data_IF_898609064561
#
_entry.id   IF_898609064561
#
_cell.length_a   1.000
_cell.length_b   1.000
_cell.length_c   1.000
_cell.angle_alpha   90.00
_cell.angle_beta   90.00
_cell.angle_gamma   90.00
#
_symmetry.space_group_name_H-M   'P 1'
#
loop_
_entity.id
_entity.type
_entity.pdbx_description
1 polymer ?
#
# COMPACT_ATOMS: atom_id res chain seq x y z
N UNK A 1 20.65 1.96 -64.26
CA UNK A 1 19.12 1.01 -63.46
C UNK A 1 19.39 0.92 -61.61
N UNK A 2 19.24 2.29 -60.90
CA UNK A 2 19.88 2.18 -59.76
C UNK A 2 18.53 1.11 -59.01
N UNK A 3 19.03 0.08 -58.26
CA UNK A 3 18.12 -1.13 -57.67
C UNK A 3 18.08 -0.45 -56.13
N UNK A 4 17.15 0.26 -55.66
CA UNK A 4 16.68 1.03 -54.54
C UNK A 4 16.59 -0.87 -53.26
N UNK A 5 17.20 -0.55 -52.44
CA UNK A 5 17.28 -1.67 -51.58
C UNK A 5 16.26 -0.96 -49.97
N UNK A 6 15.25 -1.48 -49.97
CA UNK A 6 14.58 -1.35 -48.99
C UNK A 6 14.76 -1.78 -47.30
N UNK A 7 15.43 -1.93 -47.10
CA UNK A 7 15.58 -2.78 -45.65
C UNK A 7 14.64 -1.70 -44.52
N UNK A 8 13.41 -2.88 -44.66
CA UNK A 8 12.01 -2.70 -43.69
C UNK A 8 12.70 -3.25 -42.55
N UNK A 9 13.40 -2.52 -41.35
CA UNK A 9 14.04 -2.33 -40.16
C UNK A 9 12.59 -2.55 -39.53
N UNK A 10 11.82 -3.67 -39.02
CA UNK A 10 10.79 -4.23 -37.84
C UNK A 10 11.42 -4.06 -36.65
N UNK A 11 11.11 -2.54 -35.93
CA UNK A 11 11.81 -2.04 -34.36
C UNK A 11 10.77 -3.25 -33.82
N UNK A 12 11.08 -4.63 -33.55
CA UNK A 12 9.69 -5.27 -32.51
C UNK A 12 10.24 -4.06 -31.05
N UNK A 13 8.91 -3.54 -30.83
CA UNK A 13 8.78 -2.99 -29.44
C UNK A 13 8.47 -4.23 -28.36
N UNK A 14 10.17 -4.29 -28.25
CA UNK A 14 9.66 -5.54 -26.64
C UNK A 14 8.94 -4.40 -25.75
N UNK A 15 7.93 -4.62 -25.51
CA UNK A 15 7.33 -4.25 -24.20
C UNK A 15 7.87 -5.02 -22.97
N UNK A 16 8.58 -4.94 -22.26
CA UNK A 16 9.26 -5.61 -21.55
C UNK A 16 8.62 -5.72 -20.66
N UNK A 17 7.63 -7.42 -21.01
CA UNK A 17 6.79 -8.34 -19.91
C UNK A 17 7.29 -7.68 -17.97
N UNK A 18 6.51 -7.39 -17.42
CA UNK A 18 6.30 -7.46 -15.86
C UNK A 18 6.85 -8.22 -15.27
N UNK A 19 8.10 -8.73 -15.00
CA UNK A 19 8.54 -9.85 -14.31
C UNK A 19 8.40 -9.99 -12.86
N UNK A 20 7.41 -11.04 -12.39
CA UNK A 20 7.51 -10.90 -10.77
C UNK A 20 8.29 -11.41 -9.93
N UNK A 21 8.51 -10.11 -9.03
CA UNK A 21 9.85 -10.53 -7.73
C UNK A 21 11.38 -9.45 -8.56
N UNK A 22 10.89 -9.50 -9.81
CA UNK A 22 12.08 -8.44 -10.01
C UNK A 22 11.29 -7.29 -10.23
N UNK A 23 10.33 -7.01 -10.98
CA UNK A 23 10.21 -4.95 -12.20
C UNK A 23 9.11 -4.63 -10.85
N UNK A 24 7.81 -5.54 -10.28
CA UNK A 24 6.49 -5.15 -9.22
C UNK A 24 7.13 -4.73 -8.09
N UNK A 25 8.51 -4.38 -7.58
CA UNK A 25 9.43 -4.03 -6.39
C UNK A 25 9.13 -3.02 -6.06
N UNK A 26 8.17 -2.29 -4.52
CA UNK A 26 8.50 -1.29 -4.32
C UNK A 26 9.33 -1.07 -2.85
N UNK A 27 10.02 -0.67 -2.59
CA UNK A 27 11.02 -0.35 -1.63
C UNK A 27 10.90 0.87 -0.83
N UNK A 28 10.55 0.12 0.69
CA UNK A 28 10.12 0.80 1.64
C UNK A 28 11.69 1.55 2.60
N UNK A 29 11.97 2.45 2.97
CA UNK A 29 13.13 2.85 3.17
C UNK A 29 12.92 3.93 4.73
N UNK A 30 13.48 3.09 5.57
CA UNK A 30 13.47 3.57 7.02
C UNK A 30 13.61 5.07 7.09
N UNK A 31 13.18 6.17 7.29
CA UNK A 31 13.33 7.58 7.08
C UNK A 31 13.42 8.71 8.57
N UNK A 32 13.97 7.97 9.19
CA UNK A 32 14.93 8.31 10.44
C UNK A 32 16.22 7.56 10.62
N UNK A 33 16.49 6.73 9.90
CA UNK A 33 17.81 6.59 9.09
C UNK A 33 18.47 5.54 10.52
N UNK A 34 17.79 4.77 11.08
CA UNK A 34 17.98 3.98 12.05
C UNK A 34 18.22 4.76 13.56
N UNK A 35 17.55 5.88 13.53
CA UNK A 35 17.67 6.73 14.66
C UNK A 35 16.04 6.72 15.35
N UNK A 36 14.98 6.22 14.94
CA UNK A 36 14.08 5.68 15.93
C UNK A 36 14.33 4.31 16.93
N UNK A 37 13.40 4.51 17.76
CA UNK A 37 13.16 3.20 18.58
C UNK A 37 12.93 1.69 17.63
N UNK A 38 11.92 2.16 16.52
CA UNK A 38 11.82 0.95 15.75
C UNK A 38 12.41 1.92 14.36
N UNK A 39 13.15 0.71 13.59
CA UNK A 39 13.81 0.63 12.67
C UNK A 39 13.33 -0.47 11.52
N UNK A 40 13.75 -0.13 10.55
CA UNK A 40 13.07 -0.69 9.10
C UNK A 40 14.35 -1.15 8.31
N UNK A 41 14.31 -2.53 7.74
CA UNK A 41 15.79 -2.43 6.98
C UNK A 41 15.30 -3.48 5.99
N UNK A 42 15.74 -2.96 4.50
CA UNK A 42 15.32 -4.40 3.47
C UNK A 42 13.78 -4.60 3.87
N UNK A 43 13.12 -3.75 3.31
CA UNK A 43 12.06 -4.00 3.39
C UNK A 43 11.55 -3.56 2.04
N UNK A 44 10.98 -4.66 1.34
CA UNK A 44 10.44 -4.71 -0.06
C UNK A 44 8.83 -5.41 -0.48
N UNK A 45 8.11 -4.71 -1.55
CA UNK A 45 6.85 -5.18 -1.24
C UNK A 45 6.69 -5.33 -2.80
N UNK A 46 5.83 -6.44 -2.89
CA UNK A 46 5.52 -6.74 -4.21
C UNK A 46 4.50 -6.34 -4.18
N UNK A 47 3.59 -5.39 -5.76
CA UNK A 47 2.74 -5.36 -5.98
C UNK A 47 1.87 -5.73 -7.05
N UNK A 48 0.64 -6.03 -7.29
CA UNK A 48 -0.28 -6.61 -7.99
C UNK A 48 -1.61 -5.44 -8.42
N UNK A 49 -1.61 -6.36 -9.84
CA UNK A 49 -3.39 -5.31 -10.34
C UNK A 49 -4.11 -5.94 -9.82
N UNK A 50 -5.29 -5.70 -10.06
CA UNK A 50 -7.14 -6.45 -9.73
C UNK A 50 -7.16 -7.76 -10.04
N UNK A 51 -6.08 -8.30 -11.51
CA UNK A 51 -6.33 -9.74 -11.91
C UNK A 51 -5.32 -10.72 -10.97
N UNK A 52 -4.13 -9.99 -9.76
CA UNK A 52 -3.25 -10.74 -9.44
C UNK A 52 -2.18 -10.71 -10.35
N UNK A 53 -2.03 -9.86 -11.01
CA UNK A 53 -0.80 -9.99 -12.11
C UNK A 53 0.73 -9.25 -11.78
N UNK A 54 1.54 -9.26 -11.87
CA UNK A 54 3.19 -8.11 -11.22
C UNK A 54 2.55 -7.02 -11.78
N UNK A 55 2.25 -5.67 -11.09
CA UNK A 55 1.85 -4.68 -10.92
C UNK A 55 3.50 -3.61 -11.67
N UNK A 56 3.71 -3.47 -12.62
CA UNK A 56 5.35 -2.42 -12.91
C UNK A 56 4.88 -1.39 -14.10
N UNK A 57 5.67 -0.24 -13.90
CA UNK A 57 5.99 0.79 -15.03
C UNK A 57 7.46 0.87 -15.45
N UNK A 58 7.89 0.60 -16.97
CA UNK A 58 9.10 0.99 -17.19
C UNK A 58 10.26 0.02 -16.02
N UNK A 59 9.90 -0.59 -15.59
CA UNK A 59 10.89 -2.37 -15.15
C UNK A 59 10.59 -1.53 -13.57
N UNK A 60 9.87 -0.45 -13.04
CA UNK A 60 9.42 -0.25 -11.81
C UNK A 60 7.98 -0.54 -10.72
N UNK A 61 8.07 -0.78 -9.70
CA UNK A 61 6.50 -1.28 -9.77
C UNK A 61 5.65 -0.29 -9.09
N UNK A 62 5.01 -0.23 -9.48
CA UNK A 62 3.57 0.41 -9.60
C UNK A 62 2.56 0.12 -8.53
N UNK A 63 1.98 0.96 -7.61
CA UNK A 63 0.76 0.97 -6.84
C UNK A 63 -0.67 0.85 -7.47
N UNK A 64 -1.21 -0.31 -7.73
CA UNK A 64 -2.48 -0.84 -8.66
C UNK A 64 -3.78 -0.68 -7.91
N UNK A 65 -4.54 0.70 -8.50
CA UNK A 65 -5.79 0.31 -7.51
C UNK A 65 -6.97 -0.13 -8.54
N UNK A 66 -7.84 -1.26 -7.91
CA UNK A 66 -7.83 -2.23 -7.11
C UNK A 66 -6.56 -2.61 -7.41
N UNK A 67 -5.77 -3.55 -6.52
CA UNK A 67 -4.81 -4.54 -6.35
C UNK A 67 -4.54 -4.92 -5.03
N UNK A 68 -3.40 -5.92 -5.23
CA UNK A 68 -2.93 -6.48 -4.21
C UNK A 68 -1.73 -6.32 -3.57
N UNK A 69 -0.52 -5.88 -2.35
CA UNK A 69 0.69 -6.24 -2.17
C UNK A 69 0.67 -7.47 -1.49
N UNK A 70 2.10 -8.29 -1.64
CA UNK A 70 3.07 -8.75 -0.80
C UNK A 70 3.89 -8.65 -0.40
N UNK A 71 4.75 -8.65 1.08
CA UNK A 71 5.67 -8.22 1.51
C UNK A 71 6.81 -9.75 1.30
N UNK A 72 7.40 -8.75 0.37
CA UNK A 72 9.08 -10.19 0.04
C UNK A 72 10.15 -10.14 0.93
N UNK A 73 10.21 -9.03 1.42
CA UNK A 73 11.32 -8.82 2.24
C UNK A 73 11.58 -7.72 3.72
N UNK A 74 11.81 -7.99 4.63
CA UNK A 74 12.08 -6.87 5.74
C UNK A 74 12.54 -7.54 6.68
N UNK A 75 12.59 -6.42 7.40
CA UNK A 75 13.59 -6.37 9.44
C UNK A 75 12.67 -5.40 9.67
N UNK A 76 12.23 -5.58 10.94
CA UNK A 76 12.24 -4.86 11.71
C UNK A 76 13.26 -4.67 13.29
N UNK A 77 13.77 -3.70 13.96
CA UNK A 77 14.21 -3.80 15.47
C UNK A 77 13.75 -2.77 15.58
N UNK A 78 13.09 -3.32 17.04
CA UNK A 78 13.10 -2.71 18.48
C UNK A 78 14.13 -2.61 18.88
N UNK A 79 14.51 -1.35 18.93
CA UNK A 79 15.74 -1.27 20.39
C UNK A 79 15.39 -1.02 21.44
N UNK A 80 14.49 -0.34 21.89
CA UNK A 80 13.58 -0.31 23.10
C UNK A 80 12.52 -0.98 23.16
N UNK A 81 11.95 -1.17 24.06
CA UNK A 81 10.46 -1.94 24.43
C UNK A 81 9.18 -0.25 24.43
N UNK A 82 8.25 -0.56 23.14
CA UNK A 82 7.21 0.59 22.99
C UNK A 82 6.40 0.18 24.26
N UNK A 83 5.28 0.46 25.47
CA UNK A 83 4.71 0.56 26.21
C UNK A 83 3.46 1.09 25.77
N UNK A 84 1.96 1.07 25.31
CA UNK A 84 0.95 1.89 25.44
C UNK A 84 1.18 3.09 26.84
N UNK A 85 1.47 2.46 28.06
CA UNK A 85 1.14 3.39 29.04
C UNK A 85 1.82 4.53 28.90
N UNK A 86 3.10 4.52 28.04
CA UNK A 86 4.28 6.03 27.51
C UNK A 86 3.12 6.91 26.81
N UNK A 87 1.83 6.59 26.13
CA UNK A 87 0.70 7.11 25.50
C UNK A 87 0.22 6.48 24.19
N UNK A 88 -0.84 6.96 23.28
CA UNK A 88 -1.25 6.03 22.52
C UNK A 88 -0.07 6.77 21.61
N UNK A 89 -0.31 5.30 20.38
CA UNK A 89 0.35 5.15 19.28
C UNK A 89 0.05 5.36 17.98
N UNK A 90 0.13 5.98 16.90
CA UNK A 90 -0.43 7.12 16.12
C UNK A 90 0.33 7.26 14.83
N UNK A 91 -0.05 6.16 13.74
CA UNK A 91 0.54 6.70 12.33
C UNK A 91 0.31 8.18 12.04
N UNK A 92 1.46 9.07 11.76
CA UNK A 92 1.13 10.04 11.28
C UNK A 92 1.34 10.46 9.85
N UNK A 93 0.87 10.41 8.73
CA UNK A 93 0.74 10.45 7.27
C UNK A 93 1.09 11.78 6.65
N UNK A 94 2.30 11.43 6.05
CA UNK A 94 2.59 12.28 4.70
C UNK A 94 2.09 12.13 3.60
N UNK A 95 1.44 12.55 2.52
CA UNK A 95 1.26 12.43 1.22
C UNK A 95 0.44 13.22 0.30
N UNK A 96 1.59 13.04 -0.49
CA UNK A 96 1.79 14.23 -1.63
C UNK A 96 1.85 14.01 -3.03
N UNK A 97 0.88 14.57 -3.98
CA UNK A 97 0.76 14.13 -5.71
C UNK A 97 1.81 15.30 -6.17
N UNK A 98 2.40 14.64 -6.98
CA UNK A 98 3.00 15.60 -7.85
C UNK A 98 1.85 15.86 -9.11
N UNK A 99 1.14 17.01 -8.54
CA UNK A 99 0.21 17.95 -8.95
C UNK A 99 0.00 19.20 -8.70
N UNK A 100 0.27 20.14 -9.17
CA UNK A 100 -0.39 21.53 -9.12
C UNK A 100 -1.39 21.79 -8.76
N UNK A 101 -2.21 21.14 -8.51
CA UNK A 101 -3.93 21.29 -8.54
C UNK A 101 -4.16 20.12 -7.19
N UNK A 102 -3.73 19.34 -6.90
CA UNK A 102 -3.41 18.77 -5.69
C UNK A 102 -2.80 18.64 -4.73
N UNK A 103 -1.31 18.73 -5.04
CA UNK A 103 -0.40 18.99 -4.12
C UNK A 103 -0.56 17.92 -2.66
N UNK A 104 -0.05 18.82 -1.62
CA UNK A 104 0.27 18.10 -0.52
C UNK A 104 -1.54 17.80 0.23
N UNK A 105 -1.82 16.50 0.59
CA UNK A 105 -3.30 15.81 0.39
C UNK A 105 -2.86 15.82 2.40
N UNK A 106 -1.30 15.23 2.88
CA UNK A 106 -1.73 14.56 3.99
C UNK A 106 -0.12 15.27 4.72
N UNK A 107 -0.06 15.87 5.99
CA UNK A 107 1.53 16.74 6.30
C UNK A 107 1.41 16.58 7.72
N UNK A 108 2.42 15.47 8.10
CA UNK A 108 2.96 15.10 9.42
C UNK A 108 1.35 14.51 10.24
N UNK A 109 0.26 13.53 9.85
CA UNK A 109 -0.94 13.38 10.60
C UNK A 109 -2.11 14.23 9.72
N UNK A 110 -1.83 15.07 9.32
CA UNK A 110 -2.96 16.64 9.21
C UNK A 110 -3.30 16.76 8.06
N UNK A 111 -4.38 16.46 7.50
CA UNK A 111 -4.93 17.24 6.00
C UNK A 111 -4.72 18.79 6.26
N UNK A 112 -4.24 18.49 4.64
CA UNK A 112 -3.94 19.82 3.91
C UNK A 112 -4.69 19.65 3.11
N UNK A 113 -6.15 19.20 2.26
CA UNK A 113 -6.67 19.04 1.50
C UNK A 113 -8.31 18.79 2.04
N UNK A 114 -8.95 19.87 1.26
CA UNK A 114 -10.75 19.85 1.89
C UNK A 114 -11.18 18.18 1.88
N UNK A 115 -11.00 17.76 0.35
CA UNK A 115 -11.90 16.57 0.48
C UNK A 115 -11.30 15.58 1.21
N UNK A 116 -10.34 15.62 1.62
CA UNK A 116 -9.38 14.41 2.44
C UNK A 116 -9.69 14.44 4.36
N UNK A 117 -10.76 13.83 4.64
CA UNK A 117 -11.51 13.93 6.28
C UNK A 117 -9.76 13.68 6.99
N UNK A 118 -9.86 14.56 7.85
CA UNK A 118 -8.34 14.40 8.68
C UNK A 118 -7.99 13.30 9.55
N UNK A 119 -9.32 11.90 9.73
CA UNK A 119 -8.97 10.81 9.93
C UNK A 119 -8.33 9.59 9.15
N UNK A 120 -8.08 10.55 7.68
CA UNK A 120 -7.76 9.55 7.03
C UNK A 120 -5.91 10.07 6.76
N UNK A 121 -5.36 11.25 7.77
CA UNK A 121 -4.09 11.49 7.66
C UNK A 121 -3.40 10.95 9.13
N UNK A 122 -4.37 10.65 10.11
CA UNK A 122 -3.77 10.01 11.26
C UNK A 122 -4.50 9.22 12.24
N UNK A 123 -4.10 7.92 11.86
CA UNK A 123 -4.47 6.53 12.62
C UNK A 123 -4.20 6.34 13.84
N UNK A 124 -4.80 5.94 15.26
CA UNK A 124 -4.80 4.93 15.75
C UNK A 124 -4.02 3.56 15.97
N UNK A 125 -2.72 3.38 15.70
CA UNK A 125 -2.11 1.81 15.15
C UNK A 125 -2.76 0.89 15.77
N UNK A 126 -2.70 0.71 16.84
CA UNK A 126 -3.10 -0.51 17.65
C UNK A 126 -4.48 -0.86 17.49
N UNK A 127 -5.41 0.74 17.19
CA UNK A 127 -6.80 -0.29 16.80
C UNK A 127 -7.14 -0.70 15.67
N UNK A 128 -6.35 -0.36 14.79
CA UNK A 128 -6.05 -1.62 13.19
C UNK A 128 -5.43 -2.79 13.50
N UNK A 129 -4.24 -2.89 14.39
CA UNK A 129 -3.09 -3.99 14.54
C UNK A 129 -3.27 -4.69 15.86
N UNK A 130 -4.53 -4.64 17.15
CA UNK A 130 -4.95 -5.19 17.86
C UNK A 130 -3.62 -6.21 18.31
N UNK A 131 -3.74 -7.04 17.13
CA UNK A 131 -2.67 -8.43 17.59
C UNK A 131 -1.47 -8.31 17.53
N UNK A 132 -1.22 -7.15 16.43
CA UNK A 132 0.36 -7.15 16.37
C UNK A 132 1.18 -6.01 17.01
N UNK A 133 0.26 -5.20 17.82
CA UNK A 133 0.91 -4.39 18.58
C UNK A 133 1.74 -4.82 19.61
N UNK A 134 1.42 -6.03 20.11
CA UNK A 134 2.84 -6.85 21.50
C UNK A 134 3.76 -6.84 20.70
N UNK A 135 4.33 -6.80 19.46
CA UNK A 135 5.51 -6.88 18.72
C UNK A 135 6.43 -6.16 19.43
N UNK A 136 6.03 -4.61 19.06
CA UNK A 136 6.79 -3.83 19.60
C UNK A 136 6.90 -3.04 21.37
N UNK A 137 6.14 -4.08 21.84
CA UNK A 137 6.16 -4.19 23.75
C UNK A 137 7.93 -4.99 23.85
N UNK A 138 8.13 -5.80 22.99
CA UNK A 138 9.21 -6.61 23.64
C UNK A 138 10.47 -5.37 22.44
N UNK A 139 11.89 -5.65 23.07
CA UNK A 139 13.18 -5.24 21.86
C UNK A 139 13.69 -6.29 21.66
N UNK A 140 13.85 -6.64 20.21
CA UNK A 140 14.57 -7.26 19.45
C UNK A 140 14.65 -7.21 18.09
N UNK A 141 15.06 -8.36 16.94
CA UNK A 141 14.91 -7.92 15.95
C UNK A 141 13.97 -9.19 15.62
N UNK A 142 12.74 -8.74 14.36
CA UNK A 142 11.97 -9.29 13.91
C UNK A 142 11.96 -9.87 12.56
N UNK A 143 11.91 -11.03 11.88
CA UNK A 143 11.60 -11.09 10.38
C UNK A 143 9.91 -10.47 9.67
N UNK A 144 10.20 -10.02 9.13
CA UNK A 144 8.80 -9.26 8.59
C UNK A 144 8.17 -10.06 8.23
N UNK A 145 8.53 -11.05 7.31
CA UNK A 145 8.13 -12.09 6.36
C UNK A 145 7.27 -13.42 7.38
N UNK A 146 7.71 -13.21 8.34
CA UNK A 146 6.61 -14.11 9.17
C UNK A 146 5.41 -13.64 9.61
N UNK A 147 5.67 -12.03 9.60
CA UNK A 147 3.99 -11.47 10.41
C UNK A 147 2.95 -12.00 8.66
N UNK A 148 3.55 -11.86 7.91
CA UNK A 148 2.44 -11.77 6.20
C UNK A 148 2.11 -13.22 6.11
N UNK A 149 2.39 -14.62 6.48
CA UNK A 149 1.25 -15.46 6.47
C UNK A 149 0.39 -15.40 7.33
N UNK A 150 0.05 -14.64 7.91
CA UNK A 150 -1.00 -14.07 8.67
C UNK A 150 -2.27 -12.76 8.25
N UNK A 151 -1.40 -12.55 6.91
CA UNK A 151 -1.88 -11.20 6.68
C UNK A 151 -2.74 -11.24 5.21
N UNK A 152 -3.58 -10.98 5.47
CA UNK A 152 -4.92 -10.93 4.19
C UNK A 152 -6.07 -12.14 4.61
N UNK A 153 -7.46 -11.67 3.75
CA UNK A 153 -8.33 -12.95 4.03
C UNK A 153 -7.89 -13.91 3.66
N UNK A 154 -7.15 -14.61 2.83
CA UNK A 154 -7.01 -15.68 2.23
C UNK A 154 -5.75 -16.97 2.43
N UNK A 155 -5.19 -16.31 3.52
CA UNK A 155 -3.55 -16.88 4.62
C UNK A 155 -2.40 -16.96 3.37
N UNK A 156 -2.71 -15.98 1.90
CA UNK A 156 -1.87 -16.48 1.07
C UNK A 156 -0.78 -15.56 1.20
N UNK A 157 -0.81 -14.52 2.14
CA UNK A 157 0.43 -13.13 2.03
C UNK A 157 -0.03 -11.91 1.10
N UNK A 158 -1.01 -11.88 0.57
CA UNK A 158 -1.86 -10.59 -0.71
C UNK A 158 -2.81 -10.40 0.96
N UNK A 159 -2.09 -8.45 0.26
CA UNK A 159 -2.97 -7.65 1.07
C UNK A 159 -3.77 -7.27 -0.20
N UNK A 160 -5.48 -7.35 0.16
CA UNK A 160 -6.47 -6.51 -0.93
C UNK A 160 -5.82 -4.91 -0.51
N UNK A 161 -6.15 -4.16 -1.50
CA UNK A 161 -6.01 -2.84 -0.81
C UNK A 161 -7.06 -2.18 -1.34
N UNK A 162 -8.21 -3.00 -1.78
CA UNK A 162 -9.53 -2.34 -2.29
C UNK A 162 -9.57 -1.72 -3.12
N UNK A 163 -10.93 -1.33 -3.86
CA UNK A 163 -11.08 -0.39 -4.91
C UNK A 163 -10.95 0.83 -3.86
N UNK A 164 -10.04 1.82 -4.59
CA UNK A 164 -10.12 3.19 -4.57
C UNK A 164 -11.45 4.07 -4.82
N UNK A 165 -12.64 5.01 -4.68
CA UNK A 165 -13.68 5.20 -5.37
C UNK A 165 -12.80 6.52 -6.42
N UNK A 166 -12.41 6.72 -6.65
CA UNK A 166 -11.94 8.40 -7.42
C UNK A 166 -10.14 7.99 -8.56
N UNK A 167 -11.05 8.30 -9.68
CA UNK A 167 -9.98 8.27 -11.01
C UNK A 167 -9.14 9.29 -10.76
N UNK A 168 -8.79 10.51 -10.07
CA UNK A 168 -7.85 11.71 -9.56
C UNK A 168 -6.75 11.11 -8.71
N UNK A 169 -6.72 9.68 -8.61
CA UNK A 169 -5.56 9.11 -7.87
C UNK A 169 -4.38 8.90 -8.33
N UNK A 170 -4.61 9.13 -10.11
CA UNK A 170 -3.76 8.31 -11.25
C UNK A 170 -2.46 9.52 -10.84
N UNK A 171 -1.41 8.93 -11.19
CA UNK A 171 -0.08 9.50 -11.15
C UNK A 171 1.25 9.15 -10.09
N UNK A 172 2.12 9.81 -10.16
CA UNK A 172 3.13 10.25 -9.31
C UNK A 172 2.92 10.41 -7.58
N UNK A 173 3.30 9.60 -6.63
CA UNK A 173 3.00 10.11 -5.28
C UNK A 173 4.33 9.65 -4.39
N UNK A 174 4.38 10.84 -3.53
CA UNK A 174 5.43 10.70 -2.29
C UNK A 174 4.66 10.17 -1.32
N UNK A 175 4.69 9.05 -0.01
CA UNK A 175 4.19 8.49 0.73
C UNK A 175 5.04 8.57 1.90
N UNK A 176 4.89 9.09 3.60
CA UNK A 176 6.01 8.44 4.38
C UNK A 176 4.86 8.27 5.43
N UNK A 177 5.27 7.70 6.26
CA UNK A 177 4.53 7.21 7.33
C UNK A 177 4.96 7.20 9.12
N UNK A 178 4.90 8.22 9.97
CA UNK A 178 5.86 8.17 11.34
C UNK A 178 5.05 7.55 12.39
N UNK A 179 5.32 6.46 13.02
CA UNK A 179 4.26 6.03 14.34
C UNK A 179 5.29 6.97 15.12
N UNK A 180 4.00 7.91 15.79
CA UNK A 180 4.34 8.35 17.02
C UNK A 180 3.91 8.42 18.40
N UNK A 181 4.22 8.64 19.33
CA UNK A 181 3.78 8.40 20.45
C UNK A 181 4.01 9.62 21.62
N UNK A 182 2.96 10.83 21.51
CA UNK A 182 2.77 12.01 21.88
C UNK A 182 3.68 12.88 20.99
N UNK A 183 4.81 13.59 21.51
CA UNK A 183 5.57 14.57 20.20
C UNK A 183 6.99 13.36 19.81
N UNK A 184 7.02 12.78 20.25
CA UNK A 184 8.13 11.62 19.95
C UNK A 184 8.04 10.83 18.90
N UNK A 185 8.80 10.63 17.69
CA UNK A 185 9.01 9.84 17.07
C UNK A 185 9.39 8.42 17.06
N UNK A 186 8.99 7.28 16.86
CA UNK A 186 9.29 6.23 17.06
C UNK A 186 10.03 5.61 15.53
N UNK A 187 9.43 5.71 15.10
CA UNK A 187 9.37 5.04 13.51
C UNK A 187 9.30 5.76 12.66
N UNK A 188 10.05 5.19 11.55
CA UNK A 188 9.52 6.21 10.35
C UNK A 188 9.64 5.24 8.79
N UNK A 189 9.00 5.40 8.26
CA UNK A 189 8.94 4.85 6.74
C UNK A 189 8.64 5.85 5.47
N UNK A 190 9.29 5.54 4.70
CA UNK A 190 9.17 6.14 3.14
C UNK A 190 9.10 5.07 2.35
N UNK A 191 7.83 5.25 1.10
CA UNK A 191 7.95 4.52 -0.43
C UNK A 191 9.27 5.27 -1.13
N UNK A 192 9.88 4.33 -1.54
CA UNK A 192 11.03 4.77 -2.37
C UNK A 192 12.13 5.64 -1.81
N UNK A 193 13.06 6.15 -2.31
CA UNK A 193 13.86 7.34 -1.22
C UNK A 193 13.47 8.71 -1.27
N UNK A 194 14.42 9.46 -0.61
CA UNK A 194 13.68 10.87 -0.69
C UNK A 194 13.92 11.42 -1.71
N UNK A 195 13.00 12.26 -2.29
CA UNK A 195 12.46 13.50 -3.21
C UNK A 195 11.99 12.07 -4.41
N UNK A 196 11.74 11.34 -4.34
CA UNK A 196 11.12 10.24 -5.17
C UNK A 196 9.82 10.08 -4.90
N UNK A 197 9.35 10.06 -6.78
CA UNK A 197 7.93 9.45 -6.60
C UNK A 197 7.72 8.02 -7.16
N UNK A 198 6.28 7.68 -6.68
CA UNK A 198 6.33 6.03 -7.03
C UNK A 198 5.25 6.45 -7.79
N UNK A 199 4.83 5.72 -8.53
CA UNK A 199 3.47 5.36 -9.13
C UNK A 199 2.25 4.87 -9.10
N UNK A 200 1.25 5.63 -9.16
CA UNK A 200 -0.07 4.92 -8.79
C UNK A 200 -1.11 4.78 -9.77
N UNK A 201 -1.79 3.62 -10.28
CA UNK A 201 -2.81 3.57 -10.84
C UNK A 201 -4.08 3.26 -10.56
N UNK A 202 -4.67 3.42 -11.46
CA UNK A 202 -6.40 2.90 -10.98
C UNK A 202 -6.56 2.03 -12.48
N UNK A 203 -6.83 0.82 -11.96
CA UNK A 203 -7.46 0.14 -13.32
C UNK A 203 -9.14 1.04 -13.47
N UNK A 204 -8.96 1.20 -14.53
CA UNK A 204 -10.73 1.78 -14.86
C UNK A 204 -11.61 0.47 -14.28
N UNK A 205 -11.78 0.30 -13.03
CA UNK A 205 -13.11 -0.74 -12.68
C UNK A 205 -13.93 -0.65 -13.99
N UNK A 206 -14.47 -1.88 -15.03
CA UNK A 206 -15.11 -1.85 -16.01
C UNK A 206 -16.70 -2.03 -14.73
N UNK A 207 -17.24 -1.26 -15.38
CA UNK A 207 -18.57 -0.81 -14.39
C UNK A 207 -19.67 -1.56 -14.64
N UNK A 208 -19.50 -2.78 -15.96
CA UNK A 208 -20.13 -3.89 -15.62
C UNK A 208 -19.69 -4.76 -15.10
N UNK A 209 -18.45 -5.11 -13.89
CA UNK A 209 -17.62 -6.25 -13.50
C UNK A 209 -17.99 -5.97 -11.98
N UNK A 210 -18.74 -4.84 -11.37
CA UNK A 210 -19.27 -4.31 -10.04
C UNK A 210 -20.74 -4.57 -10.31
N UNK A 211 -21.33 -4.41 -11.36
CA UNK A 211 -22.67 -4.91 -11.32
C UNK A 211 -23.01 -6.52 -11.04
N UNK A 212 -22.24 -6.87 -11.69
CA UNK A 212 -21.91 -8.50 -11.59
C UNK A 212 -21.49 -9.21 -10.36
N UNK A 213 -20.99 -8.61 -9.35
CA UNK A 213 -20.29 -8.70 -8.25
C UNK A 213 -21.98 -8.32 -7.15
N UNK A 214 -22.46 -7.39 -7.22
CA UNK A 214 -23.47 -7.38 -6.84
C UNK A 214 -24.72 -7.70 -6.66
N UNK A 215 -24.72 -8.21 -8.18
CA UNK A 215 -26.62 -9.20 -8.69
C UNK A 215 -26.11 -10.57 -8.34
N UNK A 216 -25.48 -11.13 -7.51
CA UNK A 216 -25.83 -12.67 -6.28
C UNK A 216 -26.40 -12.43 -5.15
N UNK A 217 -27.78 -12.87 -5.28
CA UNK A 217 -28.38 -13.13 -3.82
C UNK A 217 -27.71 -13.74 -2.87
N UNK A 218 -27.32 -12.87 -1.63
CA UNK A 218 -27.08 -13.76 -0.63
C UNK A 218 -28.26 -14.29 -0.53
N UNK A 219 -27.81 -15.87 0.07
CA UNK A 219 -28.89 -16.54 0.76
C UNK A 219 -29.21 -16.06 1.84
N UNK A 220 -30.82 -16.75 1.75
CA UNK A 220 -31.00 -16.33 2.86
C UNK A 220 -30.94 -16.69 4.28
N UNK A 221 -30.53 -15.99 5.23
CA UNK A 221 -30.40 -16.88 6.19
C UNK A 221 -30.78 -18.07 6.85
N UNK A 222 -30.92 -18.92 6.91
CA UNK A 222 -31.95 -19.93 7.90
C UNK A 222 -32.40 -19.95 9.00
N UNK A 223 -33.39 -19.24 9.12
CA UNK A 223 -34.88 -19.32 10.19
C UNK A 223 -35.74 -17.99 10.40
N UNK A 224 -35.66 -17.64 8.80
CA UNK A 224 -36.71 -16.87 8.66
C UNK A 224 -37.76 -17.23 8.56
N UNK A 225 -38.68 -17.72 9.71
CA UNK A 225 -40.19 -18.13 9.68
C UNK A 225 -41.39 -17.10 9.60
N UNK A 226 -41.75 -16.58 8.92
CA UNK A 226 -43.02 -15.83 8.61
C UNK A 226 -44.33 -16.03 9.62
N UNK A 227 -44.21 -15.21 10.88
CA UNK A 227 -45.54 -15.65 11.53
C UNK A 227 -46.75 -15.03 10.06
N UNK A 228 -47.58 -15.55 10.05
CA UNK A 228 -48.82 -14.72 9.29
C UNK A 228 -49.54 -14.64 10.62
N UNK A 229 -50.03 -13.04 11.34
CA UNK A 229 -50.97 -13.14 12.17
C UNK A 229 -51.58 -11.61 10.98
N UNK A 230 -53.01 -11.61 10.93
CA UNK A 230 -54.11 -11.22 10.57
C UNK A 230 -54.39 -10.15 10.15
#
# INVERSE_FOLDING_TARGET
>A
MRVLLCLATFALSYTLACEDGVDNILRIHDSLKGKGRIAFENVELLTYDGHKNPACDEGKGVWNFPGFFRLKSGKVKVTKAVKESEGELKLALSLEKNSWIIGTVCENGKSKNQFVPAEICDFPLCKFAQDKCKMIEQAGEFDLTELTSTMGPDNNGLIDMGPLPIPQIDGEWALSVKLMQGARKLAGLQVQEDDQWFKVAADSLNIADVVKKTSKPQPAPPGAQVHDEF
#
